data_IF_854578316168
#
_entry.id   IF_854578316168
#
_cell.length_a   1.000
_cell.length_b   1.000
_cell.length_c   1.000
_cell.angle_alpha   90.00
_cell.angle_beta   90.00
_cell.angle_gamma   90.00
#
_symmetry.space_group_name_H-M   'P 1'
#
loop_
_entity.id
_entity.type
_entity.pdbx_description
1 polymer ?
#
# COMPACT_ATOMS: atom_id res chain seq x y z
N UNK A 1 20.15 -2.53 29.03
CA UNK A 1 19.69 -3.38 27.99
C UNK A 1 21.33 -3.66 27.58
N UNK A 2 21.57 -5.51 27.20
CA UNK A 2 22.89 -5.72 26.64
C UNK A 2 22.93 -4.97 25.20
N UNK A 3 24.17 -4.42 25.13
CA UNK A 3 24.72 -3.96 23.15
C UNK A 3 24.75 -4.92 22.41
N UNK A 4 23.44 -5.37 21.79
CA UNK A 4 23.50 -6.03 20.68
C UNK A 4 24.25 -5.40 19.05
N UNK A 5 24.87 -5.60 18.80
CA UNK A 5 24.83 -5.14 17.53
C UNK A 5 24.03 -5.02 16.61
N UNK A 6 23.20 -3.99 16.32
CA UNK A 6 22.28 -3.52 15.27
C UNK A 6 22.55 -3.24 14.23
N UNK A 7 21.86 -3.80 13.19
CA UNK A 7 22.40 -3.63 11.16
C UNK A 7 21.21 -2.97 11.11
N UNK A 8 21.18 -2.17 9.91
CA UNK A 8 20.18 -1.81 9.48
C UNK A 8 20.37 -2.42 7.54
N UNK A 9 19.45 -2.88 7.59
CA UNK A 9 19.36 -4.03 6.34
C UNK A 9 18.72 -3.24 5.34
N UNK A 10 18.26 -1.98 4.98
CA UNK A 10 17.38 -1.40 4.09
C UNK A 10 15.86 -1.98 3.70
N UNK A 11 15.59 -1.30 2.42
CA UNK A 11 13.50 -1.85 2.24
C UNK A 11 14.18 -3.23 1.96
N UNK A 12 12.56 -4.13 2.71
CA UNK A 12 13.16 -5.58 2.18
C UNK A 12 11.57 -5.76 0.87
N UNK A 13 12.07 -5.67 -0.23
CA UNK A 13 10.39 -5.80 -1.15
C UNK A 13 10.19 -7.13 -1.89
N UNK A 14 9.41 -7.67 -2.04
CA UNK A 14 9.53 -8.57 -3.27
C UNK A 14 9.06 -8.38 -4.18
N UNK A 15 8.63 -6.99 -4.64
CA UNK A 15 8.03 -5.66 -5.63
C UNK A 15 9.27 -5.76 -6.08
N UNK A 16 9.45 -5.53 -7.79
CA UNK A 16 10.86 -5.15 -8.36
C UNK A 16 9.78 -4.05 -9.30
N UNK A 17 10.51 -2.98 -9.47
CA UNK A 17 10.03 -1.83 -10.55
C UNK A 17 10.02 -2.69 -12.03
N UNK A 18 9.49 -2.74 -13.09
CA UNK A 18 9.02 -2.68 -14.18
C UNK A 18 8.96 -1.72 -15.21
N UNK A 19 8.46 -2.57 -16.00
CA UNK A 19 8.11 -1.02 -16.95
C UNK A 19 6.58 -1.10 -17.75
N UNK A 20 5.73 -1.11 -16.50
CA UNK A 20 4.32 -0.96 -16.73
C UNK A 20 4.06 0.32 -16.68
N UNK A 21 3.51 1.06 -17.56
CA UNK A 21 3.25 2.64 -17.59
C UNK A 21 2.24 2.84 -16.70
N UNK A 22 2.07 4.07 -15.94
CA UNK A 22 1.39 4.36 -15.03
C UNK A 22 0.14 5.20 -15.92
N UNK A 23 -1.27 4.51 -15.66
CA UNK A 23 -2.55 4.74 -16.47
C UNK A 23 -2.78 5.98 -15.18
N UNK A 24 -3.54 6.90 -15.91
CA UNK A 24 -3.89 7.86 -15.13
C UNK A 24 -5.81 7.43 -14.72
N UNK A 25 -6.27 7.83 -13.35
CA UNK A 25 -7.35 7.62 -12.98
C UNK A 25 -7.49 5.87 -13.25
N UNK A 26 -6.44 5.51 -12.63
CA UNK A 26 -6.40 4.20 -12.05
C UNK A 26 -5.59 3.83 -10.83
N UNK A 27 -6.33 3.06 -9.99
CA UNK A 27 -6.46 3.11 -8.89
C UNK A 27 -6.05 1.54 -8.55
N UNK A 28 -4.90 1.38 -7.53
CA UNK A 28 -5.01 -0.15 -6.89
C UNK A 28 -5.32 0.11 -5.49
N UNK A 29 -6.32 -0.97 -4.78
CA UNK A 29 -6.52 -0.81 -3.27
C UNK A 29 -6.41 -1.67 -3.24
N UNK A 30 -5.81 -1.89 -2.17
CA UNK A 30 -5.37 -3.33 -1.08
C UNK A 30 -5.72 -3.23 0.32
N UNK A 31 -6.88 -4.43 0.64
CA UNK A 31 -7.22 -4.19 1.84
C UNK A 31 -6.48 -5.43 2.50
N UNK A 32 -6.63 -5.38 3.56
CA UNK A 32 -5.51 -5.66 4.82
C UNK A 32 -5.67 -5.77 6.13
N UNK A 33 -5.30 -6.68 6.64
CA UNK A 33 -5.96 -6.21 8.88
C UNK A 33 -6.48 -7.10 9.39
N UNK A 34 -6.81 -7.00 11.00
CA UNK A 34 -7.79 -8.03 11.22
C UNK A 34 -9.23 -7.82 11.26
N UNK A 35 -9.76 -8.72 11.04
CA UNK A 35 -11.27 -7.88 11.67
C UNK A 35 -12.00 -8.04 12.96
N UNK A 36 -12.62 -6.68 12.82
CA UNK A 36 -13.67 -6.23 11.65
C UNK A 36 -13.54 -4.91 10.93
N UNK A 37 -12.49 -4.74 11.47
CA UNK A 37 -11.53 -3.64 10.90
C UNK A 37 -11.51 -3.39 8.95
N UNK A 38 -10.70 -4.48 8.78
CA UNK A 38 -10.72 -5.02 7.19
C UNK A 38 -12.23 -4.57 6.68
N UNK A 39 -13.21 -5.83 7.52
CA UNK A 39 -14.53 -5.45 6.56
C UNK A 39 -15.33 -4.09 6.49
N UNK A 40 -14.47 -3.12 7.56
CA UNK A 40 -15.48 -1.54 8.14
C UNK A 40 -14.88 -0.51 7.04
N UNK A 41 -13.57 -1.43 6.41
CA UNK A 41 -12.68 -0.18 5.14
C UNK A 41 -13.34 -0.88 3.89
N UNK A 42 -13.69 -2.20 3.95
CA UNK A 42 -14.03 -2.80 2.62
C UNK A 42 -15.12 -2.14 1.94
N UNK A 43 -16.33 -2.42 3.25
CA UNK A 43 -17.74 -1.72 2.91
C UNK A 43 -17.93 -0.01 3.00
N UNK A 44 -17.11 0.58 3.45
CA UNK A 44 -17.11 2.35 3.05
C UNK A 44 -16.12 2.37 1.31
N UNK A 45 -15.13 1.43 1.02
CA UNK A 45 -14.70 1.43 -0.67
C UNK A 45 -15.59 1.11 -1.33
N UNK A 46 -16.19 -0.17 -1.12
CA UNK A 46 -17.34 -0.72 -2.10
C UNK A 46 -18.27 0.58 -2.05
N UNK A 47 -18.93 1.40 -1.20
CA UNK A 47 -19.71 2.09 -1.41
C UNK A 47 -19.31 3.22 -2.07
N UNK A 48 -17.85 3.78 -1.44
CA UNK A 48 -17.90 5.01 -2.49
C UNK A 48 -17.11 4.90 -3.95
N UNK A 49 -16.40 3.60 -4.36
CA UNK A 49 -16.38 3.34 -5.46
C UNK A 49 -17.42 3.49 -6.52
N UNK A 50 -18.47 2.81 -6.47
CA UNK A 50 -19.21 3.02 -7.29
C UNK A 50 -19.45 4.01 -7.89
N UNK A 51 -18.98 5.41 -7.56
CA UNK A 51 -19.33 6.69 -8.20
C UNK A 51 -18.01 7.00 -8.93
N UNK A 52 -16.67 6.50 -8.53
CA UNK A 52 -15.61 6.73 -9.03
C UNK A 52 -15.61 6.44 -10.98
N UNK A 53 -15.06 8.13 -10.76
CA UNK A 53 -15.28 7.79 -12.46
C UNK A 53 -13.10 7.67 -13.11
N UNK A 54 -13.38 6.67 -13.36
CA UNK A 54 -11.87 6.24 -13.65
C UNK A 54 -11.83 4.33 -13.84
N UNK A 55 -10.34 3.70 -13.57
CA UNK A 55 -10.67 2.21 -13.07
C UNK A 55 -10.29 1.96 -11.92
N UNK A 56 -10.18 0.71 -11.39
CA UNK A 56 -9.66 -0.07 -10.37
C UNK A 56 -9.28 -1.21 -9.79
N UNK A 57 -8.38 -1.52 -9.33
CA UNK A 57 -8.39 -2.97 -9.24
C UNK A 57 -8.47 -3.32 -7.16
N UNK A 58 -9.37 -3.82 -7.11
CA UNK A 58 -9.79 -4.35 -5.85
C UNK A 58 -9.04 -5.42 -5.30
N UNK A 59 -8.10 -5.60 -4.52
CA UNK A 59 -7.81 -6.93 -3.44
C UNK A 59 -8.67 -7.02 -2.74
N UNK A 60 -9.46 -7.57 -2.19
CA UNK A 60 -9.87 -7.73 -0.92
C UNK A 60 -8.76 -8.60 0.58
N UNK A 61 -8.53 -9.18 0.18
CA UNK A 61 -7.01 -10.00 1.34
C UNK A 61 -7.50 -10.70 1.86
N UNK A 62 -8.27 -11.46 1.27
CA UNK A 62 -8.86 -13.15 1.37
C UNK A 62 -8.78 -14.64 0.77
N UNK A 63 -7.59 -14.76 0.86
CA UNK A 63 -7.08 -15.88 -0.08
C UNK A 63 -8.22 -16.99 -0.12
N UNK A 64 -8.83 -17.28 1.00
CA UNK A 64 -9.41 -18.39 1.36
C UNK A 64 -10.95 -18.36 0.71
N UNK A 65 -11.26 -16.89 0.73
CA UNK A 65 -12.89 -16.77 0.08
C UNK A 65 -12.74 -17.24 -1.42
N UNK A 66 -14.43 -18.12 -0.92
CA UNK A 66 -14.66 -18.59 -2.90
C UNK A 66 -15.72 -17.51 -2.76
N UNK A 67 -16.81 -16.73 -2.42
CA UNK A 67 -17.39 -15.47 -3.13
C UNK A 67 -16.80 -14.23 -2.99
N UNK A 68 -16.87 -14.38 -4.58
CA UNK A 68 -16.38 -13.31 -5.21
C UNK A 68 -17.88 -11.99 -5.44
N UNK A 69 -16.88 -10.53 -5.86
CA UNK A 69 -17.50 -9.71 -5.97
C UNK A 69 -17.65 -9.58 -7.68
N UNK A 70 -18.97 -9.61 -8.24
CA UNK A 70 -18.63 -8.99 -9.57
C UNK A 70 -18.01 -8.20 -9.99
N UNK A 71 -16.90 -7.96 -10.84
CA UNK A 71 -15.82 -7.19 -11.85
C UNK A 71 -17.20 -6.46 -12.54
N UNK A 72 -16.56 -5.35 -12.94
CA UNK A 72 -17.20 -4.55 -14.18
C UNK A 72 -16.30 -4.53 -15.04
N UNK A 73 -16.15 -3.84 -16.43
CA UNK A 73 -15.05 -3.23 -17.32
C UNK A 73 -14.34 -2.53 -16.43
N UNK A 74 -14.48 -1.71 -15.30
CA UNK A 74 -13.95 -0.59 -15.10
C UNK A 74 -12.73 -1.32 -13.89
N UNK A 75 -14.02 -1.82 -12.87
CA UNK A 75 -13.72 -2.09 -11.52
C UNK A 75 -13.83 -3.57 -11.38
N UNK A 76 -12.39 -4.49 -10.93
CA UNK A 76 -11.58 -5.77 -11.19
C UNK A 76 -11.51 -5.91 -9.57
N UNK A 77 -12.72 -6.94 -8.88
CA UNK A 77 -11.94 -7.56 -7.22
C UNK A 77 -11.46 -8.80 -7.61
N UNK A 78 -10.75 -8.60 -6.56
CA UNK A 78 -10.03 -9.94 -6.07
C UNK A 78 -10.31 -10.16 -4.93
N UNK A 79 -10.18 -11.64 -4.66
CA UNK A 79 -10.05 -12.08 -2.89
C UNK A 79 -8.52 -11.91 -3.01
N UNK A 80 -7.60 -12.43 -3.68
CA UNK A 80 -6.21 -12.28 -3.45
C UNK A 80 -5.58 -12.17 -4.72
N UNK A 81 -4.57 -11.39 -4.87
CA UNK A 81 -3.48 -11.69 -6.37
C UNK A 81 -1.99 -12.01 -5.71
N UNK A 82 -2.10 -13.10 -6.88
CA UNK A 82 -0.30 -13.14 -6.58
C UNK A 82 0.32 -12.65 -7.09
N UNK A 83 1.96 -12.59 -6.64
CA UNK A 83 2.81 -11.24 -6.13
C UNK A 83 3.35 -10.98 -7.67
N UNK A 84 2.57 -11.55 -8.92
CA UNK A 84 3.45 -10.78 -10.12
C UNK A 84 2.33 -9.97 -10.47
N UNK A 85 0.78 -10.57 -10.76
CA UNK A 85 0.02 -9.39 -11.09
C UNK A 85 -0.31 -8.57 -9.88
N UNK A 86 0.27 -8.69 -8.46
CA UNK A 86 0.18 -7.50 -7.95
C UNK A 86 1.11 -6.85 -8.31
N UNK A 87 2.17 -6.84 -8.40
CA UNK A 87 3.62 -6.08 -9.04
C UNK A 87 2.95 -5.46 -10.22
N UNK A 88 2.13 -5.71 -10.93
CA UNK A 88 1.56 -5.15 -12.36
C UNK A 88 0.61 -4.26 -12.04
N UNK A 89 -0.04 -4.23 -11.21
CA UNK A 89 -1.33 -3.52 -10.99
C UNK A 89 -1.00 -2.43 -9.84
N UNK A 90 -0.10 -2.07 -9.09
CA UNK A 90 0.40 -1.46 -8.41
C UNK A 90 1.20 -0.46 -9.38
N UNK A 91 2.24 -0.95 -9.97
CA UNK A 91 2.52 0.01 -11.05
C UNK A 91 1.80 0.66 -12.20
N UNK A 92 0.73 0.13 -12.75
CA UNK A 92 -0.20 1.01 -13.53
C UNK A 92 -0.92 1.96 -12.59
N UNK A 93 -1.02 1.78 -11.40
CA UNK A 93 -1.75 2.96 -10.58
C UNK A 93 -1.37 4.34 -10.21
N UNK A 94 -2.38 5.21 -10.65
CA UNK A 94 -2.06 6.08 -10.14
C UNK A 94 -1.81 6.53 -8.60
N UNK A 95 -2.58 6.02 -8.43
CA UNK A 95 -2.65 5.98 -6.34
C UNK A 95 -3.07 4.64 -5.80
N UNK A 96 -2.26 3.80 -5.14
CA UNK A 96 -2.01 2.96 -3.72
C UNK A 96 -2.88 3.40 -2.94
N UNK A 97 -4.03 2.79 -2.72
CA UNK A 97 -4.56 2.82 -1.63
C UNK A 97 -4.58 1.63 -0.68
N UNK A 98 -3.78 1.67 0.45
CA UNK A 98 -3.77 0.71 1.24
C UNK A 98 -3.40 0.97 3.33
N UNK A 99 -3.53 -0.39 3.73
CA UNK A 99 -2.85 -0.12 5.25
C UNK A 99 -1.59 0.71 5.05
N UNK A 100 -1.20 1.34 6.32
CA UNK A 100 0.05 1.59 6.69
C UNK A 100 1.08 0.70 7.61
N UNK A 101 0.73 -0.79 6.48
CA UNK A 101 2.01 -1.37 7.38
C UNK A 101 3.24 -1.55 7.06
N UNK A 102 4.16 -2.16 7.35
CA UNK A 102 5.72 -2.02 6.99
C UNK A 102 5.92 -2.66 5.86
N UNK A 103 5.25 -3.70 5.39
CA UNK A 103 5.78 -4.14 4.04
C UNK A 103 4.76 -3.39 2.80
N UNK A 104 3.61 -3.30 2.99
CA UNK A 104 3.39 -2.22 2.55
C UNK A 104 3.88 -1.09 2.22
N UNK A 105 4.44 -0.35 3.14
CA UNK A 105 5.40 0.94 2.94
C UNK A 105 6.28 0.47 2.01
N UNK A 106 7.27 -0.72 2.37
CA UNK A 106 8.72 -0.57 1.23
C UNK A 106 8.16 -1.02 0.20
N UNK A 107 6.98 -2.01 -0.51
CA UNK A 107 6.56 -1.94 -1.32
C UNK A 107 6.81 -0.56 -1.76
N UNK A 108 5.73 0.06 -1.81
CA UNK A 108 5.27 1.17 -2.61
C UNK A 108 7.02 2.45 -2.52
N UNK A 109 7.41 2.43 -1.80
CA UNK A 109 8.66 2.88 -1.69
C UNK A 109 9.57 2.35 -2.84
N UNK A 110 9.61 0.85 -3.04
CA UNK A 110 10.66 0.18 -3.97
C UNK A 110 10.32 0.42 -4.97
N UNK A 111 8.51 0.52 -5.49
CA UNK A 111 7.99 0.66 -7.31
C UNK A 111 8.02 2.47 -7.13
N UNK A 112 7.98 3.44 -6.02
CA UNK A 112 8.13 5.09 -5.95
C UNK A 112 6.62 5.13 -6.75
N UNK A 113 5.67 4.54 -5.92
CA UNK A 113 3.98 5.04 -6.12
C UNK A 113 3.75 5.94 -5.34
N UNK A 114 2.51 7.04 -5.61
CA UNK A 114 2.15 7.96 -4.55
C UNK A 114 1.43 7.12 -4.26
N UNK A 115 0.37 7.31 -2.95
CA UNK A 115 -0.26 6.12 -1.84
C UNK A 115 -0.78 7.24 -0.80
N UNK A 116 -2.59 6.57 -0.67
CA UNK A 116 -2.96 6.97 0.48
C UNK A 116 -3.15 6.01 1.26
N UNK A 117 -2.81 6.21 2.33
CA UNK A 117 -2.74 4.88 3.27
C UNK A 117 -3.68 5.63 4.74
N UNK A 118 -4.32 4.34 5.06
CA UNK A 118 -5.12 4.19 6.19
C UNK A 118 -4.66 3.50 7.34
N UNK A 119 -3.94 3.83 8.28
CA UNK A 119 -3.62 2.82 9.65
C UNK A 119 -4.93 2.38 9.91
N UNK A 120 -5.01 1.01 10.37
CA UNK A 120 -6.10 0.39 11.49
C UNK A 120 -6.48 1.19 12.58
N UNK A 121 -7.63 0.85 12.89
CA UNK A 121 -7.44 1.78 14.02
C UNK A 121 -6.92 0.87 14.84
N UNK A 122 -6.35 1.24 16.49
CA UNK A 122 -5.79 0.92 17.27
C UNK A 122 -4.27 0.03 17.37
N UNK A 123 -3.98 -0.04 15.90
CA UNK A 123 -2.31 -0.89 15.43
C UNK A 123 -1.65 0.70 15.82
N UNK A 124 -0.83 0.79 16.87
CA UNK A 124 -0.03 1.55 16.90
C UNK A 124 1.22 1.80 16.37
N UNK A 125 1.82 0.69 15.90
CA UNK A 125 2.73 0.66 14.38
C UNK A 125 2.29 1.35 13.41
N UNK A 126 1.24 0.96 12.89
CA UNK A 126 0.71 1.87 11.85
C UNK A 126 0.00 3.29 11.68
N UNK A 127 -0.50 3.15 12.72
CA UNK A 127 -0.44 5.00 13.34
C UNK A 127 0.58 5.68 13.27
N UNK A 128 1.65 5.51 14.29
CA UNK A 128 2.99 5.86 13.89
C UNK A 128 3.91 6.17 12.88
N UNK A 129 3.44 5.18 11.71
CA UNK A 129 4.26 4.87 10.44
C UNK A 129 3.35 6.06 9.42
N UNK A 130 1.79 6.17 9.84
CA UNK A 130 1.10 6.92 9.13
C UNK A 130 1.50 8.44 9.20
N UNK A 131 1.80 8.66 10.65
CA UNK A 131 2.03 10.08 11.18
C UNK A 131 3.14 10.32 10.47
N UNK A 132 4.54 9.57 10.68
CA UNK A 132 5.69 9.82 10.09
C UNK A 132 5.56 9.61 8.69
N UNK A 133 5.07 9.20 7.69
CA UNK A 133 5.40 9.26 6.63
C UNK A 133 4.28 10.39 5.74
N UNK A 134 3.53 11.22 6.43
CA UNK A 134 2.36 11.91 6.00
C UNK A 134 3.52 13.73 6.95
N UNK A 135 4.30 13.96 7.63
CA UNK A 135 4.99 14.40 8.03
C UNK A 135 6.79 14.57 6.99
N UNK A 136 7.14 13.72 6.29
CA UNK A 136 7.43 14.08 5.60
C UNK A 136 7.03 13.57 4.29
N UNK A 137 5.97 14.04 3.74
CA UNK A 137 5.12 14.09 2.63
C UNK A 137 5.98 13.03 1.60
N UNK A 138 6.05 11.77 1.97
CA UNK A 138 6.22 10.27 1.64
C UNK A 138 4.58 9.77 1.35
N UNK A 139 3.81 9.58 1.75
CA UNK A 139 2.77 9.15 1.70
C UNK A 139 1.53 10.11 2.20
N UNK A 140 0.28 10.52 2.12
CA UNK A 140 -0.77 11.15 2.27
C UNK A 140 -1.64 9.99 3.50
N UNK A 141 -1.85 10.29 4.38
CA UNK A 141 -2.53 9.01 5.42
C UNK A 141 -3.69 10.36 6.23
N UNK A 142 -4.81 9.16 5.95
CA UNK A 142 -5.99 9.60 6.30
C UNK A 142 -6.39 8.38 7.45
N UNK A 143 -7.04 8.55 8.56
CA UNK A 143 -7.97 8.08 9.34
C UNK A 143 -8.97 7.25 9.08
N UNK A 144 -9.21 5.71 9.22
CA UNK A 144 -10.34 4.98 9.13
C UNK A 144 -11.47 5.98 8.81
N UNK A 145 -11.67 6.31 10.36
CA UNK A 145 -12.84 7.60 10.73
C UNK A 145 -13.31 8.14 9.55
N UNK A 146 -12.37 9.07 9.09
CA UNK A 146 -12.39 10.74 8.07
C UNK A 146 -12.15 9.90 6.74
N UNK A 147 -11.85 9.00 6.57
CA UNK A 147 -11.62 8.42 5.24
C UNK A 147 -13.03 8.44 4.34
N UNK A 148 -13.04 9.38 3.11
CA UNK A 148 -13.47 9.28 2.11
C UNK A 148 -12.70 9.15 0.69
N UNK A 149 -13.12 8.42 -0.12
CA UNK A 149 -12.52 8.22 -1.48
C UNK A 149 -12.14 8.94 -2.40
N UNK A 150 -13.15 10.20 -2.33
CA UNK A 150 -13.46 10.94 -3.40
C UNK A 150 -12.62 12.49 -2.36
N UNK A 151 -12.70 12.42 -1.49
CA UNK A 151 -12.12 13.60 -0.11
C UNK A 151 -10.72 13.08 -0.70
N UNK A 152 -10.47 12.04 -0.15
CA UNK A 152 -8.84 11.53 -0.61
C UNK A 152 -8.40 11.39 -1.89
N UNK A 153 -8.92 11.42 -2.98
CA UNK A 153 -8.41 11.26 -3.94
C UNK A 153 -8.17 13.16 -4.37
N UNK A 154 -9.43 13.78 -3.97
CA UNK A 154 -8.78 15.06 -4.00
C UNK A 154 -7.75 15.86 -3.09
N UNK A 155 -7.53 15.32 -2.39
CA UNK A 155 -6.29 15.79 -1.45
C UNK A 155 -4.98 15.16 -2.22
N UNK A 156 -5.03 13.96 -2.09
CA UNK A 156 -3.90 13.52 -2.73
C UNK A 156 -3.52 13.80 -4.21
N UNK A 157 -4.39 14.94 -5.11
CA UNK A 157 -4.00 15.15 -5.98
C UNK A 157 -3.04 16.78 -6.09
N UNK A 158 -3.53 17.19 -4.52
CA UNK A 158 -2.86 18.53 -4.10
C UNK A 158 -1.38 18.12 -3.44
N UNK A 159 -1.14 16.67 -3.07
CA UNK A 159 -0.68 16.98 -2.32
C UNK A 159 1.06 16.11 -2.61
N UNK A 160 2.25 17.31 -1.57
CA UNK A 160 3.34 17.41 -2.80
C UNK A 160 4.18 15.80 -2.28
N UNK A 161 4.40 14.99 -3.05
CA UNK A 161 4.91 13.51 -2.47
C UNK A 161 6.81 14.17 -2.83
N UNK A 162 6.68 13.28 -1.90
CA UNK A 162 8.24 13.01 -1.82
C UNK A 162 8.86 11.89 -1.87
N UNK A 163 9.81 11.20 -2.75
CA UNK A 163 10.33 10.22 -3.28
C UNK A 163 11.22 9.86 -1.86
N UNK A 164 10.44 8.23 -1.47
CA UNK A 164 11.25 7.77 -0.29
C UNK A 164 12.94 7.94 -0.44
N UNK A 165 13.85 8.73 0.20
CA UNK A 165 15.25 8.32 0.13
C UNK A 165 15.84 7.06 0.93
N UNK A 166 16.14 6.00 0.27
CA UNK A 166 16.43 4.84 1.02
C UNK A 166 18.11 4.37 0.32
N UNK A 167 19.04 3.61 0.36
CA UNK A 167 20.18 3.70 0.21
C UNK A 167 20.21 2.33 -0.45
N UNK A 168 20.11 1.98 -1.72
CA UNK A 168 19.77 0.61 -2.35
C UNK A 168 20.89 -0.08 -2.83
N UNK A 169 21.84 -0.50 -1.05
CA UNK A 169 22.61 -1.26 -0.91
C UNK A 169 22.19 -2.51 -0.67
N UNK A 170 22.35 -4.05 -1.37
CA UNK A 170 22.15 -4.86 -0.89
C UNK A 170 22.73 -5.37 0.39
N UNK A 171 22.67 -4.86 1.61
CA UNK A 171 22.96 -4.61 3.24
C UNK A 171 22.47 -6.00 3.31
N UNK A 172 21.35 -6.83 2.62
CA UNK A 172 20.82 -7.68 3.20
C UNK A 172 22.02 -8.98 2.99
N UNK A 173 22.70 -9.38 1.99
CA UNK A 173 23.17 -9.93 1.12
C UNK A 173 24.69 -10.00 1.68
N UNK A 174 25.21 -9.01 2.21
CA UNK A 174 26.91 -8.42 2.92
C UNK A 174 26.65 -8.79 3.86
N UNK A 175 25.38 -8.54 4.99
CA UNK A 175 25.32 -8.79 6.49
C UNK A 175 25.03 -10.43 6.48
N UNK A 176 24.24 -11.23 5.73
CA UNK A 176 23.86 -12.84 5.67
C UNK A 176 25.25 -13.26 5.37
N UNK A 177 26.27 -13.27 4.34
CA UNK A 177 27.09 -13.01 4.45
C UNK A 177 28.80 -13.16 5.51
N UNK A 178 28.60 -12.01 6.07
CA UNK A 178 29.45 -11.67 7.16
C UNK A 178 28.74 -12.74 8.45
N UNK A 179 27.12 -13.28 8.72
CA UNK A 179 27.27 -13.63 9.61
C UNK A 179 27.33 -15.42 9.24
N UNK A 180 27.70 -15.55 8.14
CA UNK A 180 27.94 -17.06 7.55
C UNK A 180 29.75 -17.28 7.71
N UNK A 181 30.55 -16.35 8.21
CA UNK A 181 31.94 -16.69 8.12
C UNK A 181 32.34 -16.72 9.70
#
# INVERSE_FOLDING_TARGET
MPSVPVRYIGILSRLKKGNSEEKKDHLFISLSGPEPQRTFLENKIIHDIGHYVGTAAIVRGLPGETAIIPSTNDLRFYNHLPTLQMNEEIQRAEYVISRSGYSTVMDIATLGKRSILIPTPGQTEQEYLAKYLTERKIALCISQKEFDLQDALQKASGFEYKAMRYTRRSTLSATISSFLK
#
